data_IF_784882592073
#
_entry.id   IF_784882592073
#
_cell.length_a   1.000
_cell.length_b   1.000
_cell.length_c   1.000
_cell.angle_alpha   90.00
_cell.angle_beta   90.00
_cell.angle_gamma   90.00
#
_symmetry.space_group_name_H-M   'P 1'
#
loop_
_entity.id
_entity.type
_entity.pdbx_description
1 polymer ?
#
# COMPACT_ATOMS: atom_id res chain seq x y z
N UNK A 1 1.01 13.22 -4.46
CA UNK A 1 2.89 13.76 -5.27
C UNK A 1 3.46 12.29 -4.84
N UNK A 2 4.16 12.20 -5.43
CA UNK A 2 5.50 10.88 -5.33
C UNK A 2 5.87 11.19 -3.48
N UNK A 3 5.81 9.81 -2.71
CA UNK A 3 6.28 9.91 -1.67
C UNK A 3 7.79 10.22 -1.12
N UNK A 4 7.88 11.12 -0.11
CA UNK A 4 9.24 11.79 0.74
C UNK A 4 10.18 10.61 0.46
N UNK A 5 11.16 10.54 0.01
CA UNK A 5 12.45 9.57 0.60
C UNK A 5 12.32 9.14 2.08
N UNK A 6 12.11 10.40 3.03
CA UNK A 6 12.00 10.60 4.19
C UNK A 6 10.48 9.17 4.64
N UNK A 7 9.76 9.08 3.72
CA UNK A 7 8.61 8.64 4.17
C UNK A 7 8.74 7.22 3.91
N UNK A 8 9.68 7.11 2.64
CA UNK A 8 10.04 5.63 2.58
C UNK A 8 11.06 4.68 3.32
N UNK A 9 12.01 5.82 3.71
CA UNK A 9 12.80 5.38 5.06
C UNK A 9 12.03 4.58 6.34
N UNK A 10 11.40 5.47 5.85
CA UNK A 10 9.86 4.77 7.41
C UNK A 10 9.30 3.85 6.96
N UNK A 11 8.58 3.83 6.14
CA UNK A 11 7.82 2.71 5.10
C UNK A 11 9.05 1.53 5.99
N UNK A 12 10.17 1.00 4.68
CA UNK A 12 10.97 0.21 5.05
C UNK A 12 11.21 0.08 6.56
N UNK A 13 11.88 0.53 7.39
CA UNK A 13 11.79 0.47 8.64
C UNK A 13 10.62 -0.66 9.64
N UNK A 14 9.73 -0.03 9.34
CA UNK A 14 8.33 -0.68 9.43
C UNK A 14 8.40 -2.36 8.73
N UNK A 15 8.59 -1.99 7.60
CA UNK A 15 8.82 -3.48 6.80
C UNK A 15 9.41 -4.60 7.59
N UNK A 16 10.80 -4.15 7.99
CA UNK A 16 11.54 -4.85 8.64
C UNK A 16 11.62 -5.59 10.17
N UNK A 17 10.55 -4.96 10.80
CA UNK A 17 9.63 -5.28 11.46
C UNK A 17 8.72 -6.43 11.88
N UNK A 18 8.54 -7.15 10.29
CA UNK A 18 7.71 -8.46 10.51
C UNK A 18 8.07 -9.42 9.63
N UNK A 19 7.81 -10.11 9.68
CA UNK A 19 8.32 -11.27 8.52
C UNK A 19 7.22 -11.94 7.35
N UNK A 20 8.15 -11.92 6.20
CA UNK A 20 6.97 -12.19 4.91
C UNK A 20 6.18 -10.85 4.77
N UNK A 21 6.55 -9.24 4.92
CA UNK A 21 5.81 -8.42 4.35
C UNK A 21 6.21 -8.28 2.76
N UNK A 22 4.92 -8.10 2.15
CA UNK A 22 5.22 -7.44 1.10
C UNK A 22 4.16 -6.66 0.69
N UNK A 23 5.10 -5.33 -0.07
CA UNK A 23 4.29 -3.64 -0.63
C UNK A 23 4.34 -4.17 -2.19
N UNK A 24 3.37 -3.89 -2.81
CA UNK A 24 3.55 -4.53 -4.47
C UNK A 24 2.85 -2.82 -4.86
N UNK A 25 3.83 -2.20 -5.56
CA UNK A 25 4.21 -1.01 -6.11
C UNK A 25 2.99 -1.11 -7.66
N UNK A 26 1.89 -0.83 -7.96
CA UNK A 26 1.72 -1.27 -9.76
C UNK A 26 1.29 0.04 -10.04
N UNK A 27 1.86 0.77 -11.35
CA UNK A 27 1.70 1.79 -12.15
C UNK A 27 0.83 2.15 -12.55
N UNK A 28 -0.08 3.65 -12.24
CA UNK A 28 -0.67 4.00 -13.04
C UNK A 28 -0.72 4.57 -14.76
N UNK A 29 -1.49 5.25 -15.27
CA UNK A 29 -1.23 6.07 -16.52
C UNK A 29 -1.61 5.42 -17.57
N UNK A 30 -1.13 5.60 -18.58
CA UNK A 30 -1.20 5.14 -20.13
C UNK A 30 -2.92 5.39 -20.51
N UNK A 31 -3.38 4.09 -20.36
CA UNK A 31 -4.72 3.95 -20.89
C UNK A 31 -5.82 4.04 -19.60
N UNK A 32 -5.13 4.18 -18.02
CA UNK A 32 -5.69 4.42 -16.78
C UNK A 32 -6.38 5.57 -17.27
N UNK A 33 -5.50 6.98 -17.70
CA UNK A 33 -5.54 8.35 -17.52
C UNK A 33 -6.61 9.01 -18.50
N UNK A 34 -6.80 8.12 -19.72
CA UNK A 34 -7.54 8.00 -21.06
C UNK A 34 -9.46 7.88 -20.62
N UNK A 35 -9.54 7.15 -19.37
CA UNK A 35 -11.05 6.45 -19.55
C UNK A 35 -11.27 7.91 -18.23
N UNK A 36 -12.68 8.44 -18.40
CA UNK A 36 -12.96 9.00 -16.86
C UNK A 36 -13.53 8.45 -16.00
N UNK A 37 -13.28 9.34 -14.21
CA UNK A 37 -13.82 8.63 -13.63
C UNK A 37 -14.94 7.95 -13.33
N UNK A 38 -15.70 8.59 -14.00
CA UNK A 38 -17.34 8.72 -13.74
C UNK A 38 -17.83 7.36 -15.14
N UNK A 39 -17.21 6.29 -16.03
CA UNK A 39 -17.25 6.14 -17.25
C UNK A 39 -17.87 4.63 -16.79
N UNK A 40 -16.93 4.02 -14.97
CA UNK A 40 -17.88 2.91 -14.48
C UNK A 40 -17.34 2.76 -12.91
N UNK A 41 -17.83 2.30 -11.46
CA UNK A 41 -17.58 2.87 -10.73
C UNK A 41 -15.73 2.41 -10.07
N UNK A 42 -15.41 2.39 -10.52
CA UNK A 42 -13.63 2.26 -10.43
C UNK A 42 -13.15 3.31 -10.43
N UNK A 43 -13.19 4.50 -9.50
CA UNK A 43 -12.77 5.79 -10.04
C UNK A 43 -11.57 6.41 -9.99
N UNK A 44 -10.30 5.13 -9.93
CA UNK A 44 -8.89 5.80 -9.91
C UNK A 44 -8.67 5.72 -10.96
N UNK A 45 -8.35 7.20 -11.52
CA UNK A 45 -8.18 7.17 -13.25
C UNK A 45 -6.97 8.41 -12.98
N UNK A 46 -7.19 9.15 -13.91
CA UNK A 46 -6.07 10.25 -14.41
C UNK A 46 -5.48 10.88 -13.16
N UNK A 47 -4.75 11.40 -12.35
CA UNK A 47 -4.12 11.65 -11.18
C UNK A 47 -3.18 10.80 -10.32
N UNK A 48 -4.20 9.93 -10.68
CA UNK A 48 -3.37 8.14 -10.06
C UNK A 48 -1.75 7.74 -10.55
N UNK A 49 -1.13 8.07 -9.27
CA UNK A 49 0.42 7.49 -10.10
C UNK A 49 0.41 6.38 -9.99
N UNK A 50 -0.15 5.30 -8.66
CA UNK A 50 0.50 3.81 -8.59
C UNK A 50 -0.76 4.28 -7.58
N UNK A 51 -1.09 1.98 -7.35
CA UNK A 51 -1.54 1.72 -6.55
C UNK A 51 -0.38 0.66 -5.64
N UNK A 52 -0.60 0.92 -4.68
CA UNK A 52 0.13 -0.03 -3.35
C UNK A 52 -0.82 -0.84 -2.79
N UNK A 53 -0.66 -1.99 -2.74
CA UNK A 53 -0.96 -2.86 -1.89
C UNK A 53 0.28 -3.24 -0.63
N UNK A 54 -0.61 -3.64 0.55
CA UNK A 54 0.33 -4.22 1.78
C UNK A 54 -0.08 -5.21 1.44
N UNK A 55 0.55 -6.43 1.71
CA UNK A 55 0.02 -7.77 2.55
C UNK A 55 1.32 -8.27 3.37
N UNK A 56 0.09 -9.26 3.74
CA UNK A 56 1.36 -10.17 4.98
C UNK A 56 0.51 -11.24 5.19
N UNK A 57 0.62 -12.29 4.71
CA UNK A 57 0.33 -13.69 4.90
C UNK A 57 0.70 -14.49 5.84
N UNK A 58 -0.11 -15.44 6.64
CA UNK A 58 0.48 -16.32 7.74
C UNK A 58 0.02 -18.04 7.40
N UNK A 59 0.13 -18.99 7.75
CA UNK A 59 -0.18 -20.59 7.85
C UNK A 59 -1.61 -20.12 9.16
N UNK A 60 -2.04 -20.95 9.02
CA UNK A 60 -3.02 -21.41 10.57
C UNK A 60 -2.54 -21.64 11.47
N UNK A 61 -1.04 -22.45 11.50
CA UNK A 61 -0.26 -23.10 12.45
C UNK A 61 0.77 -22.02 13.05
N UNK A 62 0.11 -20.28 12.66
CA UNK A 62 1.14 -19.51 12.93
C UNK A 62 0.27 -18.81 14.37
N UNK A 63 1.42 -18.70 15.33
CA UNK A 63 0.64 -18.45 16.58
C UNK A 63 0.38 -16.82 16.88
N UNK A 64 0.07 -16.38 16.43
CA UNK A 64 0.11 -14.64 16.01
C UNK A 64 -0.64 -14.06 15.59
N UNK A 65 -1.79 -14.24 15.17
CA UNK A 65 -2.88 -13.43 14.04
C UNK A 65 -2.95 -11.94 14.19
N UNK A 66 -3.18 -12.02 15.46
CA UNK A 66 -3.46 -10.62 16.13
C UNK A 66 -1.96 -9.39 16.33
N UNK A 67 -1.20 -9.62 16.36
CA UNK A 67 0.47 -9.40 16.08
C UNK A 67 0.20 -8.64 14.42
N UNK A 68 -0.15 -9.65 13.73
CA UNK A 68 0.14 -9.39 12.34
C UNK A 68 -0.56 -8.28 12.25
N UNK A 69 -1.95 -8.62 12.22
CA UNK A 69 -3.27 -7.75 11.91
C UNK A 69 -3.03 -6.14 12.73
N UNK A 70 -1.87 -6.10 13.75
CA UNK A 70 -1.40 -5.48 14.06
C UNK A 70 -0.66 -3.87 13.67
N UNK A 71 0.13 -4.59 13.02
CA UNK A 71 1.76 -4.69 12.30
C UNK A 71 1.26 -3.99 10.81
N UNK A 72 0.12 -4.72 10.50
CA UNK A 72 -0.03 -4.10 8.83
C UNK A 72 -1.00 -2.75 8.95
N UNK A 73 -2.10 -2.86 9.92
CA UNK A 73 -2.70 -1.33 10.19
C UNK A 73 -1.68 -0.54 10.59
N UNK A 74 -0.68 -0.65 11.45
CA UNK A 74 0.43 0.24 12.13
C UNK A 74 0.92 1.06 10.33
N UNK A 75 1.13 -0.25 9.37
CA UNK A 75 1.67 0.10 8.06
C UNK A 75 0.74 0.78 7.48
N UNK A 76 -0.37 1.03 7.66
CA UNK A 76 -1.23 1.66 6.96
C UNK A 76 -1.43 2.98 7.51
N UNK A 77 -1.56 2.96 8.97
CA UNK A 77 -1.91 4.13 9.28
C UNK A 77 -0.75 5.21 9.20
N UNK A 78 0.72 4.72 8.97
CA UNK A 78 2.14 5.21 8.84
C UNK A 78 1.90 6.13 7.12
N UNK A 79 1.37 5.09 6.56
CA UNK A 79 1.05 5.92 4.82
C UNK A 79 0.31 6.51 4.94
N UNK A 80 -0.95 6.85 5.95
CA UNK A 80 -1.53 7.69 5.63
C UNK A 80 -1.32 9.33 5.06
N UNK A 81 -0.47 9.97 5.47
CA UNK A 81 0.20 11.55 5.24
C UNK A 81 0.91 11.33 3.32
N UNK A 82 0.94 10.28 3.12
CA UNK A 82 1.86 9.89 1.95
C UNK A 82 0.85 9.83 0.45
N UNK A 83 -0.19 9.06 0.94
CA UNK A 83 -1.35 8.91 0.20
C UNK A 83 -2.98 8.92 0.17
N UNK A 84 -3.12 8.88 -0.96
CA UNK A 84 -5.13 9.99 -1.19
C UNK A 84 -6.12 9.27 -1.06
#
# INVERSE_FOLDING_TARGET
EPIPVLGLKGMFKKMLEEDAALVIWTPYGGMMDKIPEAEIPFPHRSGTIFMIQYYRSWSDSEKRPDMRIKWIRELYSYMTPYVS
#
